data_IF_217471513413
#
_entry.id   IF_217471513413
#
_cell.length_a   1.000
_cell.length_b   1.000
_cell.length_c   1.000
_cell.angle_alpha   90.00
_cell.angle_beta   90.00
_cell.angle_gamma   90.00
#
_symmetry.space_group_name_H-M   'P 1'
#
loop_
_entity.id
_entity.type
_entity.pdbx_description
1 polymer ?
#
# COMPACT_ATOMS: atom_id res chain seq x y z
N UNK A 1 1.94 6.21 -13.78
CA UNK A 1 2.18 4.91 -13.29
C UNK A 1 1.24 4.16 -12.03
N UNK A 2 0.56 2.98 -12.55
CA UNK A 2 -0.24 2.15 -11.61
C UNK A 2 0.77 1.36 -10.33
N UNK A 3 0.58 1.57 -9.41
CA UNK A 3 1.10 0.62 -8.29
C UNK A 3 0.96 -0.69 -8.45
N UNK A 4 1.79 -2.01 -8.83
CA UNK A 4 1.51 -3.03 -9.07
C UNK A 4 1.60 -3.79 -7.64
N UNK A 5 1.85 -3.59 -6.83
CA UNK A 5 2.88 -4.32 -6.06
C UNK A 5 2.92 -3.69 -4.65
N UNK A 6 2.68 -4.99 -3.28
CA UNK A 6 2.30 -4.29 -1.95
C UNK A 6 4.03 -3.50 -1.47
N UNK A 7 5.35 -4.07 -2.52
CA UNK A 7 6.27 -3.28 -2.50
C UNK A 7 6.29 -1.76 -2.36
N UNK A 8 5.79 -1.63 -4.21
CA UNK A 8 5.75 -0.50 -4.18
C UNK A 8 4.70 0.61 -3.73
N UNK A 9 3.38 -0.07 -3.11
CA UNK A 9 2.95 0.81 -2.11
C UNK A 9 3.68 1.03 -0.52
N UNK A 10 4.54 0.41 -0.34
CA UNK A 10 5.38 0.98 1.34
C UNK A 10 6.34 1.63 0.46
N UNK A 11 6.89 1.51 -0.85
CA UNK A 11 7.77 2.02 -0.77
C UNK A 11 7.43 3.90 -1.72
N UNK A 12 6.27 3.96 -1.78
CA UNK A 12 5.60 4.91 -2.26
C UNK A 12 5.13 5.71 -0.93
N UNK A 13 4.88 4.66 -0.45
CA UNK A 13 4.25 6.03 1.44
C UNK A 13 5.75 6.21 2.08
N UNK A 14 6.58 5.66 2.11
CA UNK A 14 7.85 5.69 2.85
C UNK A 14 8.69 7.27 2.02
N UNK A 15 8.44 7.27 0.69
CA UNK A 15 9.33 8.25 -0.22
C UNK A 15 8.27 9.73 0.04
N UNK A 16 7.13 9.66 0.49
CA UNK A 16 6.30 10.72 0.28
C UNK A 16 6.46 11.95 1.26
N UNK A 17 7.00 10.98 2.32
CA UNK A 17 7.58 11.89 3.86
C UNK A 17 6.21 12.63 4.05
N UNK A 18 5.38 11.94 4.66
CA UNK A 18 4.12 12.23 5.18
C UNK A 18 4.25 12.62 6.68
N UNK A 19 5.23 12.77 7.51
CA UNK A 19 5.12 13.23 8.75
C UNK A 19 4.93 12.39 9.72
N UNK A 20 5.76 12.05 11.00
CA UNK A 20 5.57 11.12 12.35
C UNK A 20 4.24 10.83 12.16
N UNK A 21 3.44 11.77 12.00
CA UNK A 21 1.93 11.52 12.73
C UNK A 21 0.70 10.40 11.92
N UNK A 22 1.23 10.52 10.05
CA UNK A 22 1.01 9.15 9.37
C UNK A 22 1.51 8.25 9.43
N UNK A 23 0.78 6.77 9.72
CA UNK A 23 1.40 5.56 10.04
C UNK A 23 0.61 5.03 8.76
N UNK A 24 1.41 3.72 8.46
CA UNK A 24 1.20 2.90 7.32
C UNK A 24 -0.06 2.67 7.10
N UNK A 25 -0.39 2.35 7.89
CA UNK A 25 -1.73 1.21 8.13
C UNK A 25 -2.84 2.95 8.07
N UNK A 26 -3.05 4.00 8.01
CA UNK A 26 -3.72 4.32 8.09
C UNK A 26 -3.84 5.09 6.53
N UNK A 27 -2.71 5.24 6.36
CA UNK A 27 -2.12 5.43 4.05
C UNK A 27 -3.20 4.52 3.64
N UNK A 28 -2.73 3.25 4.33
CA UNK A 28 -3.45 2.05 2.99
C UNK A 28 -5.00 1.86 3.52
N UNK A 29 -5.39 2.75 4.57
CA UNK A 29 -7.11 2.32 4.73
C UNK A 29 -7.92 3.89 3.54
N UNK A 30 -6.91 4.79 4.00
CA UNK A 30 -7.24 6.22 3.22
C UNK A 30 -7.19 5.52 1.90
N UNK A 31 -5.99 5.23 1.33
CA UNK A 31 -6.24 4.58 -0.34
C UNK A 31 -7.35 3.40 -0.50
N UNK A 32 -7.43 2.60 0.05
CA UNK A 32 -8.63 1.41 -0.57
C UNK A 32 -9.95 2.07 -0.14
N UNK A 33 -10.10 3.17 0.65
CA UNK A 33 -11.44 3.83 0.52
C UNK A 33 -11.88 4.68 -0.78
N UNK A 34 -10.34 5.66 -1.30
CA UNK A 34 -10.35 6.04 -2.47
C UNK A 34 -10.74 4.76 -3.65
N UNK A 35 -10.06 4.03 -3.64
CA UNK A 35 -10.21 2.87 -5.19
C UNK A 35 -11.75 2.38 -4.90
N UNK A 36 -12.33 1.98 -3.57
CA UNK A 36 -13.35 1.95 -3.51
C UNK A 36 -14.68 2.51 -4.12
N UNK A 37 -14.52 4.06 -3.71
CA UNK A 37 -15.31 5.13 -4.27
C UNK A 37 -15.38 5.02 -6.04
N UNK A 38 -13.88 5.06 -6.35
CA UNK A 38 -13.56 5.26 -7.89
C UNK A 38 -14.39 4.42 -8.36
N UNK A 39 -14.28 2.51 -7.97
CA UNK A 39 -15.15 1.98 -8.42
C UNK A 39 -16.06 1.78 -8.55
N UNK A 40 -17.13 1.88 -7.25
CA UNK A 40 -18.40 2.36 -7.66
C UNK A 40 -19.08 3.67 -8.40
N UNK A 41 -18.00 4.57 -8.67
CA UNK A 41 -18.80 5.73 -9.55
C UNK A 41 -18.28 5.42 -11.27
N UNK A 42 -17.44 4.21 -11.20
CA UNK A 42 -17.33 3.58 -12.66
C UNK A 42 -16.23 4.65 -13.66
N UNK A 43 -15.34 5.42 -12.70
CA UNK A 43 -14.79 6.89 -13.43
C UNK A 43 -13.56 6.23 -14.37
N UNK A 44 -12.71 4.67 -13.71
CA UNK A 44 -12.15 4.23 -14.97
C UNK A 44 -11.85 2.50 -15.11
N UNK A 45 -11.12 2.00 -15.87
CA UNK A 45 -10.96 0.54 -16.03
C UNK A 45 -11.06 -0.04 -14.63
N UNK A 46 -11.98 -0.93 -14.66
CA UNK A 46 -11.87 -1.74 -13.42
C UNK A 46 -11.04 -2.54 -12.87
N UNK A 47 -10.63 -3.41 -13.74
CA UNK A 47 -9.21 -4.34 -13.67
C UNK A 47 -8.40 -3.77 -12.67
N UNK A 48 -7.86 -2.87 -13.06
CA UNK A 48 -6.52 -2.29 -12.30
C UNK A 48 -6.83 -1.88 -11.01
N UNK A 49 -7.95 -1.34 -10.41
CA UNK A 49 -8.85 -0.74 -9.48
C UNK A 49 -9.02 -1.96 -8.71
N UNK A 50 -9.54 -3.08 -8.78
CA UNK A 50 -9.94 -4.22 -8.18
C UNK A 50 -8.73 -5.08 -8.28
N UNK A 51 -7.30 -4.30 -8.48
CA UNK A 51 -6.13 -5.42 -8.28
C UNK A 51 -5.64 -3.97 -7.06
N UNK A 52 -5.62 -3.35 -7.20
CA UNK A 52 -5.14 -2.39 -5.95
C UNK A 52 -5.87 -2.45 -5.02
N UNK A 53 -6.93 -2.68 -4.49
CA UNK A 53 -7.79 -3.34 -4.06
C UNK A 53 -7.32 -4.22 -2.61
N UNK A 54 -7.05 -5.60 -3.56
CA UNK A 54 -6.45 -6.86 -3.36
C UNK A 54 -5.59 -6.52 -2.43
N UNK A 55 -4.42 -5.66 -3.56
CA UNK A 55 -3.07 -5.92 -2.82
C UNK A 55 -3.00 -4.97 -1.44
N UNK A 56 -3.52 -3.95 -1.42
CA UNK A 56 -4.37 -3.28 0.16
C UNK A 56 -4.81 -3.84 0.91
N UNK A 57 -5.70 -5.02 0.98
CA UNK A 57 -6.58 -5.74 1.96
C UNK A 57 -5.33 -6.52 2.41
N UNK A 58 -4.46 -6.79 1.79
CA UNK A 58 -3.46 -7.89 1.64
C UNK A 58 -2.50 -7.80 2.88
N UNK A 59 -2.52 -5.70 2.51
CA UNK A 59 -1.09 -5.26 2.90
C UNK A 59 -1.63 -4.72 4.83
N UNK A 60 -3.19 -4.30 4.78
CA UNK A 60 -4.17 -4.09 6.16
C UNK A 60 -3.93 -5.42 6.85
N UNK A 61 -4.02 -6.75 6.06
CA UNK A 61 -3.88 -7.95 6.91
C UNK A 61 -2.54 -8.18 7.55
N UNK A 62 -1.71 -8.23 6.77
CA UNK A 62 -0.45 -8.11 6.96
C UNK A 62 0.06 -7.35 8.23
N UNK A 63 -0.20 -6.04 8.23
CA UNK A 63 -0.01 -4.94 9.41
C UNK A 63 -0.77 -5.74 10.46
N UNK A 64 -2.00 -5.93 10.25
CA UNK A 64 -2.59 -6.74 11.35
C UNK A 64 -1.97 -7.80 12.03
N UNK A 65 -1.67 -9.07 10.92
CA UNK A 65 -1.09 -10.61 11.63
C UNK A 65 0.49 -9.92 12.43
N UNK A 66 1.41 -9.02 11.74
CA UNK A 66 2.71 -9.14 11.65
C UNK A 66 3.20 -7.51 12.78
N UNK A 67 2.26 -6.53 12.83
CA UNK A 67 2.48 -5.29 13.38
C UNK A 67 3.18 -4.50 12.38
N UNK A 68 3.25 -3.21 12.07
CA UNK A 68 2.94 -2.34 11.03
C UNK A 68 4.82 -2.17 11.40
N UNK A 69 5.85 -1.85 12.02
CA UNK A 69 6.96 -1.84 12.54
C UNK A 69 7.47 -3.04 11.36
N UNK A 70 6.95 -4.11 11.93
CA UNK A 70 7.61 -5.58 11.10
C UNK A 70 7.70 -5.33 9.43
N UNK A 71 6.34 -5.40 9.60
CA UNK A 71 6.10 -4.83 7.89
C UNK A 71 6.83 -3.62 7.02
N UNK A 72 7.29 -2.98 7.65
CA UNK A 72 7.74 -1.59 7.67
C UNK A 72 9.25 -2.10 6.98
N UNK A 73 10.15 -2.73 8.02
CA UNK A 73 11.47 -3.27 7.75
C UNK A 73 11.46 -4.33 7.44
N UNK A 74 10.28 -5.22 6.79
CA UNK A 74 10.05 -6.05 5.54
C UNK A 74 10.46 -6.13 4.48
N UNK A 75 9.98 -4.83 3.93
CA UNK A 75 10.22 -4.01 2.65
C UNK A 75 11.09 -3.59 2.55
N UNK A 76 11.63 -2.81 3.30
CA UNK A 76 13.12 -1.92 3.52
C UNK A 76 13.98 -3.12 2.91
N UNK A 77 14.16 -3.83 3.76
CA UNK A 77 15.33 -5.25 3.63
C UNK A 77 15.14 -5.79 2.14
N UNK A 78 14.00 -6.41 1.62
CA UNK A 78 13.60 -6.82 0.47
C UNK A 78 14.95 -5.85 -0.85
N UNK A 79 14.25 -4.56 -0.67
CA UNK A 79 14.79 -3.21 -0.76
C UNK A 79 16.60 -3.45 -1.24
N UNK A 80 16.85 -3.34 -0.02
CA UNK A 80 18.40 -3.44 -0.32
C UNK A 80 18.65 -4.52 -0.54
N UNK A 81 18.39 -6.11 -1.04
CA UNK A 81 18.82 -7.38 -1.29
C UNK A 81 18.83 -7.37 -2.73
N UNK A 82 18.17 -5.93 -3.22
CA UNK A 82 17.92 -6.44 -4.99
C UNK A 82 18.75 -5.48 -5.60
N UNK A 83 19.71 -4.72 -5.12
CA UNK A 83 20.49 -3.66 -5.01
C UNK A 83 22.06 -3.81 -4.97
N UNK A 84 22.50 -5.35 -4.53
CA UNK A 84 23.77 -5.77 -3.96
C UNK A 84 24.13 -7.22 -4.97
#
# INVERSE_FOLDING_TARGET
MAIKTTAEYVDFFTNLNMGEKVSLLSFVNNERMVLKLKLKNKIMEKEPIKKGIIILEGLIKEIADDGESTVLKKYQKKRIKQNG
#
